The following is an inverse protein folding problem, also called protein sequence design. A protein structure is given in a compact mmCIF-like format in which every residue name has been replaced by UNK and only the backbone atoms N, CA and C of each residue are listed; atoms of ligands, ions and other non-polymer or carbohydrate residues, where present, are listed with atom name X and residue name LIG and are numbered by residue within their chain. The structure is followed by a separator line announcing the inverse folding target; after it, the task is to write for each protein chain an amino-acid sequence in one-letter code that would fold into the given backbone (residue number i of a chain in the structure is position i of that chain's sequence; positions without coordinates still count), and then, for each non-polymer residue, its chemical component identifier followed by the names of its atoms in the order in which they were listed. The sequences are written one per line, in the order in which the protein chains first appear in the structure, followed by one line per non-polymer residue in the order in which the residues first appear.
data_IF_099971739654
#
_entry.id   IF_099971739654
#
_cell.length_a   1.000
_cell.length_b   1.000
_cell.length_c   1.000
_cell.angle_alpha   90.00
_cell.angle_beta   90.00
_cell.angle_gamma   90.00
#
_symmetry.space_group_name_H-M   'P 1'
#
loop_
_entity.id
_entity.type
_entity.pdbx_description
1 polymer ?
#
# COMPACT_ATOMS: atom_id res chain seq x y z
N UNK A 1 -11.13 -20.74 16.33
CA UNK A 1 -12.43 -20.05 15.74
C UNK A 1 -12.00 -20.06 14.40
N UNK A 2 -12.62 -20.81 13.53
CA UNK A 2 -11.95 -20.61 11.97
C UNK A 2 -12.08 -19.04 11.04
N UNK A 3 -10.13 -18.94 10.50
CA UNK A 3 -10.41 -18.04 10.07
C UNK A 3 -9.58 -17.61 8.64
N UNK A 4 -9.26 -16.94 8.15
CA UNK A 4 -9.02 -16.81 6.88
C UNK A 4 -8.22 -15.77 7.14
N UNK A 5 -6.63 -16.17 6.36
CA UNK A 5 -5.38 -15.53 6.52
C UNK A 5 -5.28 -14.56 4.88
N UNK A 6 -4.79 -13.43 4.97
CA UNK A 6 -4.32 -12.82 3.74
C UNK A 6 -2.82 -12.44 3.92
N UNK A 7 -2.14 -12.66 3.06
CA UNK A 7 -0.48 -12.59 3.09
C UNK A 7 0.46 -11.67 2.24
N UNK A 8 0.16 -10.37 2.00
CA UNK A 8 1.15 -9.62 0.97
C UNK A 8 2.84 -9.68 1.40
N UNK A 9 3.45 -10.31 0.51
CA UNK A 9 4.49 -9.82 0.48
C UNK A 9 5.09 -9.69 -0.10
N UNK A 10 5.37 -8.08 0.46
CA UNK A 10 6.28 -6.27 -0.74
C UNK A 10 7.69 -6.86 -0.45
N UNK A 11 8.26 -5.83 -1.07
CA UNK A 11 9.86 -6.08 -1.06
C UNK A 11 10.39 -5.52 0.10
N UNK A 12 9.65 -4.61 0.66
CA UNK A 12 10.17 -4.02 1.82
C UNK A 12 9.43 -4.85 3.36
N UNK A 13 8.34 -4.77 3.11
CA UNK A 13 7.56 -5.69 4.37
C UNK A 13 6.68 -6.44 3.98
N UNK A 14 6.39 -7.61 4.67
CA UNK A 14 5.71 -8.88 4.89
C UNK A 14 4.50 -8.52 5.36
N UNK A 15 2.81 -8.36 5.42
CA UNK A 15 1.98 -8.11 5.73
C UNK A 15 1.21 -9.44 6.02
N UNK A 16 0.58 -9.84 7.16
CA UNK A 16 -0.53 -10.93 7.44
C UNK A 16 -1.58 -10.04 7.95
N UNK A 17 -3.11 -10.82 7.55
CA UNK A 17 -3.82 -10.23 8.27
C UNK A 17 -4.94 -11.58 8.45
N UNK A 18 -5.35 -11.25 9.28
CA UNK A 18 -6.70 -12.94 9.67
C UNK A 18 -7.87 -11.89 9.97
N UNK A 19 -9.17 -12.86 9.42
CA UNK A 19 -10.48 -12.33 9.55
C UNK A 19 -10.74 -13.22 9.75
N UNK A 20 -12.30 -12.81 10.68
CA UNK A 20 -13.31 -13.91 10.80
C UNK A 20 -13.91 -14.51 9.78
N UNK A 21 -14.16 -15.88 9.70
CA UNK A 21 -15.14 -16.14 8.47
C UNK A 21 -16.65 -16.36 8.70
N UNK A 22 -16.91 -15.95 10.10
CA UNK A 22 -18.30 -15.48 10.66
C UNK A 22 -18.84 -14.18 10.96
N UNK A 23 -17.86 -13.48 11.03
CA UNK A 23 -18.28 -12.13 11.50
C UNK A 23 -18.31 -11.33 9.93
N UNK A 24 -18.35 -11.16 8.78
CA UNK A 24 -18.12 -10.81 7.59
C UNK A 24 -19.21 -10.21 6.74
N UNK A 25 -20.01 -9.65 7.43
CA UNK A 25 -21.18 -8.84 6.66
C UNK A 25 -20.82 -7.84 6.30
N UNK A 26 -21.48 -7.25 4.60
CA UNK A 26 -20.92 -6.06 3.80
C UNK A 26 -21.67 -5.00 4.49
N UNK A 27 -20.56 -3.97 5.07
CA UNK A 27 -20.57 -2.72 6.03
C UNK A 27 -20.66 -2.96 6.96
N UNK A 28 -19.57 -4.01 8.01
CA UNK A 28 -18.93 -3.55 9.18
C UNK A 28 -17.68 -3.24 8.92
N UNK A 29 -17.06 -2.40 10.15
CA UNK A 29 -15.74 -1.14 9.66
C UNK A 29 -14.85 -2.59 10.00
N UNK A 30 -13.04 -2.48 9.59
CA UNK A 30 -12.63 -3.27 9.66
C UNK A 30 -12.50 -3.85 11.25
N UNK A 31 -12.41 -3.34 12.19
CA UNK A 31 -12.32 -3.66 13.46
C UNK A 31 -13.16 -5.12 13.62
N UNK A 32 -14.31 -4.95 12.94
CA UNK A 32 -15.44 -6.11 13.48
C UNK A 32 -14.98 -7.74 12.57
N UNK A 33 -14.05 -7.37 11.44
CA UNK A 33 -14.20 -8.25 11.23
C UNK A 33 -12.58 -9.02 11.27
N UNK A 34 -11.46 -8.12 11.68
CA UNK A 34 -10.39 -8.23 11.46
C UNK A 34 -9.46 -8.77 12.75
N UNK A 35 -8.92 -10.11 13.26
CA UNK A 35 -8.56 -10.99 14.51
C UNK A 35 -7.40 -10.60 14.80
N UNK A 36 -6.44 -10.33 13.76
CA UNK A 36 -5.31 -10.10 13.96
C UNK A 36 -4.27 -10.04 12.45
N UNK A 37 -2.89 -8.75 13.26
CA UNK A 37 -2.44 -8.30 11.80
C UNK A 37 -0.82 -8.85 12.33
N UNK A 38 0.04 -8.93 11.04
CA UNK A 38 1.55 -8.80 11.23
C UNK A 38 2.36 -8.41 10.72
N UNK A 39 3.42 -7.19 10.90
CA UNK A 39 4.40 -6.50 9.82
C UNK A 39 5.54 -7.17 10.34
N UNK A 40 6.37 -7.96 9.16
CA UNK A 40 7.97 -7.78 9.62
C UNK A 40 8.83 -6.98 8.37
N UNK A 41 9.86 -6.97 8.12
CA UNK A 41 10.70 -6.53 7.05
C UNK A 41 10.82 -7.84 6.28
N UNK A 42 10.11 -7.86 5.02
CA UNK A 42 10.69 -8.51 4.25
C UNK A 42 12.39 -8.97 4.18
N UNK A 43 12.98 -9.87 3.99
CA UNK A 43 14.19 -10.37 3.99
C UNK A 43 15.10 -11.33 2.77
N UNK A 44 15.54 -11.58 2.28
CA UNK A 44 15.80 -12.73 1.46
C UNK A 44 15.30 -14.07 1.38
N UNK A 45 14.82 -14.38 2.49
CA UNK A 45 13.78 -15.81 2.82
C UNK A 45 12.62 -15.02 2.90
N UNK A 46 11.75 -15.13 1.60
CA UNK A 46 10.24 -14.74 1.66
C UNK A 46 9.27 -15.50 2.61
N UNK A 47 9.68 -17.10 2.30
CA UNK A 47 8.52 -17.91 2.80
C UNK A 47 8.55 -17.53 4.51
N UNK A 48 10.38 -17.06 5.16
CA UNK A 48 10.38 -17.64 6.40
C UNK A 48 9.45 -15.70 7.32
N UNK A 49 9.64 -15.00 6.10
CA UNK A 49 9.00 -13.53 6.42
C UNK A 49 7.46 -13.55 6.54
N UNK A 50 6.87 -14.54 5.53
CA UNK A 50 5.40 -14.25 5.85
C UNK A 50 5.00 -15.55 6.96
N UNK A 51 5.57 -16.51 7.27
CA UNK A 51 6.10 -17.36 8.75
C UNK A 51 5.67 -16.27 9.95
N UNK A 52 6.66 -15.57 9.85
CA UNK A 52 6.68 -14.46 10.95
C UNK A 52 5.60 -13.23 11.22
N UNK A 53 5.38 -12.80 10.13
CA UNK A 53 4.17 -12.23 9.39
C UNK A 53 2.87 -12.97 10.54
N UNK A 54 2.43 -14.14 9.94
CA UNK A 54 1.44 -14.76 10.19
C UNK A 54 1.61 -15.13 11.81
N UNK A 55 2.55 -15.36 12.42
CA UNK A 55 2.94 -15.81 13.88
C UNK A 55 2.52 -14.77 14.56
N UNK A 56 2.74 -13.38 14.16
CA UNK A 56 2.39 -12.05 14.87
C UNK A 56 0.78 -12.32 15.01
N UNK A 57 0.07 -12.55 13.68
CA UNK A 57 -1.01 -11.89 13.89
C UNK A 57 -1.81 -12.89 14.23
N UNK A 58 -1.45 -14.10 14.35
CA UNK A 58 -2.26 -15.18 15.10
C UNK A 58 -1.65 -15.15 16.76
N UNK A 59 -1.08 -14.68 16.96
CA UNK A 59 -0.94 -14.42 18.74
C UNK A 59 -1.85 -13.06 19.28
N UNK A 60 -1.52 -11.92 18.37
CA UNK A 60 -2.64 -10.76 18.39
C UNK A 60 -4.07 -11.34 18.24
N UNK A 61 -4.65 -12.55 17.53
CA UNK A 61 -6.21 -13.04 17.59
C UNK A 61 -6.09 -14.03 18.61
N UNK A 62 -5.10 -14.32 19.28
CA UNK A 62 -5.61 -15.34 20.22
C UNK A 62 -5.88 -16.89 19.45
N UNK A 63 -5.54 -16.95 17.90
CA UNK A 63 -5.60 -17.91 17.08
C UNK A 63 -4.39 -18.96 17.32
N UNK A 64 -4.46 -20.29 17.02
CA UNK A 64 -3.76 -21.15 16.60
C UNK A 64 -3.40 -21.44 14.86
N UNK A 65 -2.70 -21.68 14.43
CA UNK A 65 -2.44 -22.43 13.68
C UNK A 65 -3.52 -23.15 12.42
N UNK A 66 -4.10 -24.19 12.94
CA UNK A 66 -5.38 -25.19 13.15
C UNK A 66 -6.54 -24.45 12.83
N UNK A 67 -6.72 -23.26 13.26
CA UNK A 67 -8.16 -22.72 13.21
C UNK A 67 -7.84 -21.63 11.58
N UNK A 68 -6.32 -21.78 10.76
CA UNK A 68 -6.47 -21.17 9.69
C UNK A 68 -7.59 -22.02 8.52
N UNK A 69 -8.72 -21.38 7.57
CA UNK A 69 -9.23 -22.66 6.87
C UNK A 69 -8.82 -22.58 5.54
N UNK A 70 -8.10 -20.96 5.14
CA UNK A 70 -7.77 -20.66 3.97
C UNK A 70 -6.53 -19.79 4.50
N UNK A 71 -5.72 -19.59 3.14
CA UNK A 71 -4.38 -19.00 2.76
C UNK A 71 -4.83 -18.29 1.49
N UNK A 72 -4.50 -16.54 1.15
CA UNK A 72 -4.34 -15.96 -0.02
C UNK A 72 -3.25 -15.49 0.70
N UNK A 73 -2.48 -15.17 -0.51
CA UNK A 73 -1.08 -14.41 -1.03
C UNK A 73 -1.00 -13.20 -1.72
N UNK A 74 -0.46 -12.12 -1.55
CA UNK A 74 -0.77 -11.25 -2.46
C UNK A 74 0.64 -10.33 -2.93
N UNK A 75 1.06 -9.52 -3.43
CA UNK A 75 2.62 -9.04 -3.62
C UNK A 75 3.64 -9.84 -4.60
N UNK A 76 4.45 -9.27 -4.23
CA UNK A 76 5.68 -9.32 -5.67
C UNK A 76 6.00 -10.97 -4.72
N UNK A 77 6.33 -11.22 -3.97
CA UNK A 77 6.76 -12.89 -3.29
C UNK A 77 5.30 -13.87 -2.89
N UNK A 78 4.36 -13.35 -3.67
CA UNK A 78 2.85 -14.80 -3.84
C UNK A 78 3.09 -15.43 -3.98
N UNK A 79 3.92 -16.03 -5.15
CA UNK A 79 4.44 -17.54 -5.72
C UNK A 79 5.10 -18.53 -4.44
N UNK A 80 6.06 -17.45 -3.42
CA UNK A 80 6.99 -18.12 -2.77
C UNK A 80 6.66 -19.05 -1.67
N UNK A 81 5.05 -18.87 -1.26
CA UNK A 81 4.45 -19.47 -0.24
C UNK A 81 4.15 -20.28 -0.41
N UNK A 82 4.13 -21.99 0.15
CA UNK A 82 3.75 -23.26 -0.15
C UNK A 82 2.86 -23.48 0.46
N UNK A 83 2.48 -23.15 1.39
CA UNK A 83 1.52 -23.19 2.19
C UNK A 83 0.10 -22.35 1.96
N UNK A 84 0.05 -21.91 0.78
CA UNK A 84 -0.95 -21.03 0.44
C UNK A 84 -2.03 -21.86 0.02
N UNK A 85 -3.46 -21.25 -0.24
CA UNK A 85 -4.25 -22.34 -1.38
C UNK A 85 -5.05 -21.05 -2.20
N UNK A 86 -4.51 -20.45 -2.62
CA UNK A 86 -4.71 -19.26 -3.78
C UNK A 86 -3.65 -18.08 -3.64
N UNK A 87 -3.31 -17.76 -5.03
CA UNK A 87 -2.64 -16.32 -5.13
C UNK A 87 -3.31 -15.43 -6.05
N UNK A 88 -3.31 -13.72 -5.43
CA UNK A 88 -3.98 -13.20 -6.13
C UNK A 88 -2.88 -11.87 -6.21
N UNK A 89 -2.85 -10.72 -7.47
CA UNK A 89 -2.38 -9.90 -7.99
C UNK A 89 -2.75 -8.90 -6.79
N UNK A 90 -1.47 -8.16 -6.59
CA UNK A 90 -1.41 -6.91 -5.22
C UNK A 90 -2.48 -6.01 -5.87
N UNK A 91 -2.45 -5.87 -7.32
CA UNK A 91 -3.71 -4.96 -8.13
C UNK A 91 -4.68 -5.22 -7.99
N UNK A 92 -5.44 -6.58 -7.66
CA UNK A 92 -6.70 -6.81 -7.31
C UNK A 92 -7.05 -6.46 -6.06
N UNK A 93 -5.52 -7.16 -5.50
CA UNK A 93 -5.86 -7.19 -3.60
C UNK A 93 -6.43 -6.24 -3.90
N UNK A 94 -5.19 -5.27 -3.74
CA UNK A 94 -5.30 -3.34 -3.22
C UNK A 94 -6.60 -2.73 -3.70
N UNK A 95 -7.17 -3.01 -4.75
CA UNK A 95 -8.73 -2.61 -5.49
C UNK A 95 -9.68 -3.16 -4.42
N UNK A 96 -10.03 -4.47 -3.86
CA UNK A 96 -10.81 -5.02 -3.52
C UNK A 96 -10.60 -4.26 -1.52
N UNK A 97 -9.36 -4.41 -1.19
CA UNK A 97 -9.04 -4.06 -0.08
C UNK A 97 -9.52 -2.28 0.28
N UNK A 98 -8.97 -1.35 -0.60
CA UNK A 98 -9.76 -0.15 -0.94
C UNK A 98 -11.05 -0.02 -0.86
N UNK A 99 -11.76 -0.55 -1.88
CA UNK A 99 -13.03 -0.64 -2.07
C UNK A 99 -13.62 -1.39 -0.92
N UNK A 100 -13.08 -1.55 0.41
CA UNK A 100 -14.00 -2.07 1.35
C UNK A 100 -13.72 -0.75 2.10
N UNK A 101 -13.02 -0.05 2.08
CA UNK A 101 -12.72 1.22 3.41
C UNK A 101 -13.70 2.10 2.80
N UNK A 102 -13.26 1.91 1.07
CA UNK A 102 -14.48 3.72 0.85
C UNK A 102 -15.19 3.03 -0.54
N UNK A 103 -16.41 2.48 -0.28
CA UNK A 103 -17.04 1.56 -1.44
C UNK A 103 -17.78 2.81 -2.44
N UNK A 104 -17.27 3.55 -2.66
CA UNK A 104 -16.99 4.84 -3.71
C UNK A 104 -16.26 4.79 -4.61
N UNK A 105 -14.66 4.04 -3.86
CA UNK A 105 -13.13 4.50 -4.76
C UNK A 105 -13.32 3.94 -6.43
N UNK A 106 -13.25 5.19 -7.45
CA UNK A 106 -12.90 5.06 -8.17
C UNK A 106 -11.36 4.78 -9.40
N UNK A 107 -10.63 4.99 -8.08
CA UNK A 107 -8.80 4.91 -8.08
C UNK A 107 -8.46 4.34 -7.38
N UNK A 108 -7.13 3.96 -7.40
CA UNK A 108 -6.54 3.40 -6.30
C UNK A 108 -4.85 3.50 -6.93
N UNK A 109 -4.23 4.35 -5.95
CA UNK A 109 -2.99 4.68 -6.12
C UNK A 109 -1.79 3.82 -4.81
N UNK A 110 -1.43 2.64 -5.29
CA UNK A 110 -0.47 2.01 -4.38
C UNK A 110 0.96 2.65 -3.95
N UNK A 111 1.12 2.97 -3.30
CA UNK A 111 2.87 3.50 -3.03
C UNK A 111 3.84 2.78 -2.02
N UNK A 112 4.20 1.67 -2.83
CA UNK A 112 4.84 0.48 -2.03
C UNK A 112 6.22 1.14 -1.46
N UNK A 113 7.23 0.14 -1.09
CA UNK A 113 8.71 -0.17 -1.18
C UNK A 113 9.62 0.50 -2.32
N UNK A 114 9.27 -0.72 -3.40
CA UNK A 114 9.84 -0.08 -4.58
C UNK A 114 9.07 -0.38 -6.14
N UNK A 115 8.14 0.37 -5.77
CA UNK A 115 6.92 0.44 -6.86
C UNK A 115 6.09 0.97 -7.06
N UNK A 116 5.25 1.71 -7.59
CA UNK A 116 4.24 2.20 -7.10
C UNK A 116 3.04 2.32 -8.69
N UNK A 117 2.23 2.24 -8.24
CA UNK A 117 0.94 1.27 -9.37
C UNK A 117 0.04 2.51 -9.14
N UNK A 118 -0.85 3.00 -9.77
CA UNK A 118 -2.12 3.20 -10.11
C UNK A 118 -3.00 2.64 -11.16
N UNK A 119 -4.31 2.07 -10.25
CA UNK A 119 -5.32 1.28 -10.50
C UNK A 119 -6.56 2.09 -10.68
N UNK A 120 -7.58 2.16 -11.90
CA UNK A 120 -8.75 2.61 -12.64
C UNK A 120 -10.07 1.04 -11.89
N UNK A 121 -10.56 1.74 -10.98
CA UNK A 121 -11.65 0.59 -11.13
C UNK A 121 -13.08 0.77 -11.57
N UNK A 122 -13.81 0.14 -11.95
CA UNK A 122 -15.04 -0.02 -12.69
C UNK A 122 -16.06 0.52 -11.72
N UNK A 123 -17.43 0.68 -12.15
CA UNK A 123 -18.63 1.22 -11.36
C UNK A 123 -18.91 -0.07 -10.27
N UNK A 124 -18.28 -1.58 -10.24
CA UNK A 124 -18.47 -2.57 -9.74
C UNK A 124 -17.30 -2.83 -8.91
N UNK A 125 -16.13 -1.40 -8.85
CA UNK A 125 -15.03 -1.81 -7.76
C UNK A 125 -13.98 -2.96 -8.38
N UNK A 126 -14.20 -3.24 -9.80
CA UNK A 126 -13.52 -4.50 -10.59
C UNK A 126 -11.94 -3.43 -11.11
N UNK A 127 -11.09 -3.97 -11.44
CA UNK A 127 -9.71 -3.40 -12.00
C UNK A 127 -10.00 -3.18 -13.77
N UNK A 128 -10.00 -2.13 -14.09
CA UNK A 128 -10.91 -1.91 -15.10
C UNK A 128 -9.15 -1.28 -16.31
N UNK A 129 -8.45 -0.45 -15.56
CA UNK A 129 -6.84 -0.57 -16.24
C UNK A 129 -5.69 -0.62 -14.72
N UNK A 130 -4.52 -0.84 -15.02
CA UNK A 130 -3.69 0.14 -13.98
C UNK A 130 -2.21 0.15 -15.21
N UNK A 131 -2.16 0.97 -14.45
CA UNK A 131 -0.25 1.02 -14.73
C UNK A 131 0.82 0.98 -13.18
N UNK A 132 2.05 0.62 -13.35
CA UNK A 132 2.78 0.64 -12.74
C UNK A 132 4.22 1.23 -13.19
N UNK A 133 5.09 1.54 -12.42
CA UNK A 133 6.41 1.99 -12.13
C UNK A 133 7.37 1.04 -11.43
N UNK A 134 7.86 0.11 -11.95
CA UNK A 134 8.91 -1.11 -11.23
C UNK A 134 10.41 -1.05 -11.70
N UNK A 135 10.75 -0.23 -12.49
CA UNK A 135 12.13 -0.08 -12.69
C UNK A 135 13.12 1.39 -11.97
N UNK A 136 12.31 2.13 -11.28
CA UNK A 136 12.69 3.38 -11.24
C UNK A 136 12.48 3.93 -9.35
N UNK A 137 13.29 3.18 -8.55
CA UNK A 137 13.37 3.75 -7.14
C UNK A 137 12.68 5.20 -6.68
N UNK A 138 12.87 6.07 -7.87
CA UNK A 138 12.75 7.60 -7.27
C UNK A 138 11.39 7.90 -7.14
N UNK A 139 10.20 6.91 -7.44
CA UNK A 139 8.92 7.07 -7.58
C UNK A 139 7.86 6.57 -6.52
N UNK A 140 9.07 5.72 -5.53
CA UNK A 140 8.72 4.61 -4.59
C UNK A 140 9.15 5.14 -3.20
N UNK A 141 8.87 4.40 -1.84
CA UNK A 141 8.80 4.68 -0.43
C UNK A 141 10.31 4.65 -0.22
N UNK A 142 11.42 3.76 -1.16
CA UNK A 142 12.77 4.12 -1.14
C UNK A 142 13.53 4.81 -1.26
N UNK A 143 13.10 5.59 -1.99
CA UNK A 143 13.17 6.98 -2.13
C UNK A 143 13.39 7.74 -0.60
N UNK A 144 11.91 7.49 -0.01
CA UNK A 144 12.07 7.78 1.49
C UNK A 144 13.07 7.71 2.13
N UNK A 145 13.14 6.68 2.37
CA UNK A 145 14.08 5.71 3.27
C UNK A 145 15.55 6.16 3.23
N UNK A 146 16.63 6.53 2.22
CA UNK A 146 17.23 6.71 1.61
C UNK A 146 17.30 8.77 1.81
N UNK A 147 16.37 9.41 1.77
CA UNK A 147 16.36 10.62 2.10
C UNK A 147 16.34 10.81 3.69
N UNK A 148 15.77 9.89 4.26
CA UNK A 148 15.52 10.09 5.52
C UNK A 148 17.13 9.52 6.35
N UNK A 149 17.73 8.74 5.82
CA UNK A 149 19.25 8.05 6.38
C UNK A 149 20.11 9.40 5.66
N UNK A 150 20.24 10.32 4.94
CA UNK A 150 20.68 11.58 4.81
C UNK A 150 21.32 12.61 5.75
N UNK A 151 19.73 13.04 5.71
CA UNK A 151 19.29 14.05 6.36
C UNK A 151 19.54 13.56 8.26
N UNK A 152 19.70 12.46 8.35
CA UNK A 152 19.77 11.72 9.57
C UNK A 152 18.34 11.68 10.40
N UNK A 153 17.48 11.70 9.71
CA UNK A 153 16.12 11.53 10.89
C UNK A 153 15.03 10.55 10.07
N UNK A 154 14.62 10.13 11.07
CA UNK A 154 13.52 8.85 10.60
C UNK A 154 12.88 9.37 9.80
N UNK A 155 12.29 7.65 9.20
CA UNK A 155 11.04 7.94 7.82
C UNK A 155 9.77 9.01 8.46
N UNK A 156 9.31 8.09 10.14
CA UNK A 156 7.82 8.60 10.37
C UNK A 156 8.11 10.23 10.58
N UNK A 157 8.86 10.86 11.18
CA UNK A 157 9.44 12.11 10.51
C UNK A 157 9.26 13.29 9.68
N UNK A 158 9.68 12.26 8.51
CA UNK A 158 9.47 13.24 7.02
C UNK A 158 8.10 13.58 6.70
N UNK A 159 6.76 12.91 6.99
CA UNK A 159 5.64 13.40 6.47
C UNK A 159 5.33 14.30 7.25
N UNK A 160 4.98 14.82 8.86
CA UNK A 160 4.83 15.92 9.66
C UNK A 160 6.52 17.21 9.54
N UNK A 161 7.36 16.65 9.14
CA UNK A 161 8.60 17.85 8.81
C UNK A 161 8.00 18.49 7.22
N UNK A 162 7.78 17.91 6.38
CA UNK A 162 7.53 18.26 5.17
C UNK A 162 6.54 19.16 5.01
N UNK A 163 5.56 19.61 6.04
CA UNK A 163 4.36 20.33 6.34
C UNK A 163 4.73 21.77 6.71
N UNK A 164 6.03 22.00 7.47
CA UNK A 164 6.23 23.22 8.17
C UNK A 164 6.98 24.14 6.97
N UNK A 165 7.53 22.99 5.56
CA UNK A 165 8.05 24.30 4.66
C UNK A 165 7.74 25.25 4.34
N UNK A 166 8.17 26.32 4.12
CA UNK A 166 8.41 27.53 3.43
C UNK A 166 8.44 27.56 1.86
N UNK A 167 9.79 27.26 1.78
CA UNK A 167 10.43 27.64 0.39
C UNK A 167 10.91 26.16 0.00
N UNK A 168 9.74 25.30 -0.48
CA UNK A 168 10.18 23.73 -0.90
C UNK A 168 11.56 23.97 -2.17
N UNK A 169 12.18 23.14 -1.76
CA UNK A 169 13.40 22.78 -2.95
C UNK A 169 13.19 21.34 -4.06
N UNK A 170 13.00 22.38 -5.10
CA UNK A 170 12.31 21.25 -6.35
C UNK A 170 13.71 20.07 -6.49
N UNK A 171 13.21 19.16 -6.17
CA UNK A 171 13.90 17.73 -6.84
C UNK A 171 13.45 17.42 -7.93
N UNK A 172 14.43 17.52 -8.78
CA UNK A 172 14.78 17.51 -10.49
C UNK A 172 14.67 15.88 -10.82
N UNK A 173 16.02 15.09 -10.09
CA UNK A 173 16.20 14.34 -10.60
C UNK A 173 15.35 13.05 -10.70
N UNK A 174 15.84 12.44 -11.81
CA UNK A 174 14.42 10.82 -12.39
C UNK A 174 15.04 10.06 -11.59
N UNK A 175 15.76 10.03 -11.51
CA UNK A 175 16.79 8.75 -10.71
C UNK A 175 17.15 9.05 -9.21
N UNK A 176 17.27 8.19 -8.67
CA UNK A 176 16.94 8.16 -6.98
C UNK A 176 18.55 7.98 -6.59
N UNK A 177 19.37 7.55 -7.00
CA UNK A 177 21.04 8.08 -7.37
C UNK A 177 21.19 9.31 -7.15
N UNK A 178 20.66 10.16 -8.50
CA UNK A 178 21.02 11.41 -8.34
C UNK A 178 20.35 12.14 -7.65
N UNK A 179 18.79 11.93 -7.39
CA UNK A 179 17.94 12.86 -6.12
C UNK A 179 19.06 12.62 -4.73
N UNK A 180 19.79 11.65 -4.75
CA UNK A 180 20.76 11.69 -3.54
C UNK A 180 21.59 12.72 -3.54
N UNK A 181 22.45 12.54 -4.43
CA UNK A 181 23.62 13.84 -4.40
C UNK A 181 22.93 15.34 -4.20
N UNK A 182 21.26 15.40 -4.92
CA UNK A 182 20.75 16.65 -4.80
C UNK A 182 19.96 16.97 -3.57
N UNK A 183 19.94 16.09 -2.98
CA UNK A 183 19.46 16.25 -1.24
C UNK A 183 20.98 16.63 -0.58
N UNK A 184 21.99 15.58 -0.74
CA UNK A 184 23.00 16.19 -0.30
C UNK A 184 23.68 17.40 -0.61
N UNK A 185 23.47 18.38 -1.43
CA UNK A 185 23.74 19.62 -2.38
C UNK A 185 23.05 20.29 -1.34
N UNK A 186 21.88 20.38 -1.54
CA UNK A 186 20.97 21.23 -0.72
C UNK A 186 21.25 21.36 0.68
N UNK A 187 21.37 20.26 1.59
CA UNK A 187 22.14 19.95 3.03
C UNK A 187 23.29 21.04 2.70
N UNK A 188 24.18 21.06 2.08
CA UNK A 188 25.58 21.21 2.06
C UNK A 188 25.71 23.16 1.84
N UNK A 189 24.36 23.39 1.54
CA UNK A 189 23.83 25.08 0.50
C UNK A 189 23.29 25.26 1.91
N UNK A 190 22.95 24.65 2.73
CA UNK A 190 22.32 25.55 3.78
C UNK A 190 20.60 25.16 3.84
N UNK A 191 20.07 24.30 3.05
CA UNK A 191 18.63 24.50 3.11
C UNK A 191 18.23 23.78 4.16
N UNK A 192 16.87 24.63 4.43
CA UNK A 192 15.76 23.55 5.72
C UNK A 192 15.65 22.49 5.21
N UNK A 193 15.48 21.51 6.59
CA UNK A 193 15.38 19.85 5.97
C UNK A 193 14.13 19.87 5.79
N UNK A 194 12.84 20.64 6.25
CA UNK A 194 11.50 20.59 5.57
C UNK A 194 11.05 20.97 4.33
N UNK A 195 12.10 21.93 3.95
CA UNK A 195 12.09 22.42 2.48
C UNK A 195 12.47 21.55 1.83
N UNK A 196 13.91 20.88 1.78
CA UNK A 196 13.93 19.76 1.49
C UNK A 196 12.97 17.71 1.26
N UNK A 197 12.73 17.78 2.14
CA UNK A 197 11.78 17.09 2.32
C UNK A 197 10.19 17.50 1.35
N UNK A 198 9.81 18.59 1.92
CA UNK A 198 8.74 18.88 0.80
C UNK A 198 8.69 19.04 -0.65
N UNK A 199 9.92 19.23 -1.13
CA UNK A 199 11.01 19.03 -2.39
C UNK A 199 10.63 17.33 -3.04
N UNK A 200 10.83 16.63 -1.71
CA UNK A 200 10.83 15.23 -2.31
C UNK A 200 9.56 15.02 -2.19
N UNK A 201 8.64 15.16 -1.48
CA UNK A 201 7.03 14.58 -1.76
C UNK A 201 6.41 14.98 -2.97
N UNK A 202 6.83 16.70 -3.61
CA UNK A 202 6.57 17.26 -4.62
C UNK A 202 6.83 16.44 -5.80
N UNK A 203 7.75 16.01 -5.97
CA UNK A 203 8.52 14.95 -6.85
C UNK A 203 7.96 13.81 -6.94
N UNK A 204 7.66 12.91 -5.60
CA UNK A 204 6.97 11.44 -5.84
C UNK A 204 5.31 12.22 -6.09
N UNK A 205 4.71 13.16 -5.85
CA UNK A 205 3.46 13.53 -6.34
C UNK A 205 3.29 13.77 -7.70
N UNK A 206 4.18 14.05 -8.36
CA UNK A 206 4.68 14.55 -9.84
C UNK A 206 4.31 13.12 -10.38
N UNK A 207 5.30 12.76 -10.38
CA UNK A 207 5.58 10.98 -10.55
C UNK A 207 4.13 10.39 -10.28
N UNK A 208 3.30 10.31 -9.45
CA UNK A 208 2.32 9.50 -9.27
C UNK A 208 1.12 10.33 -10.19
N UNK A 209 0.93 11.41 -10.20
CA UNK A 209 0.16 12.41 -11.20
C UNK A 209 0.33 11.72 -12.38
N UNK A 210 1.81 11.61 -13.02
CA UNK A 210 1.70 10.87 -14.63
C UNK A 210 1.21 10.18 -14.72
N UNK A 211 1.37 8.84 -13.59
CA UNK A 211 1.12 7.64 -13.86
C UNK A 211 -0.62 7.46 -13.26
N UNK A 212 -1.48 8.78 -12.66
CA UNK A 212 -2.77 8.37 -12.88
C UNK A 212 -3.24 8.84 -14.25
N UNK A 213 -2.47 9.50 -14.73
CA UNK A 213 -2.99 10.45 -15.97
C UNK A 213 -3.15 9.19 -16.73
N UNK A 214 -2.01 7.95 -17.26
CA UNK A 214 -2.27 7.00 -18.33
C UNK A 214 -3.70 5.83 -18.08
N UNK A 215 -3.94 5.89 -17.03
CA UNK A 215 -5.06 5.26 -16.40
C UNK A 215 -6.42 5.95 -16.65
N UNK A 216 -6.43 7.13 -16.86
CA UNK A 216 -7.82 8.39 -16.99
C UNK A 216 -8.37 8.40 -15.85
N UNK A 217 -7.51 8.53 -14.77
CA UNK A 217 -7.97 8.88 -13.59
C UNK A 217 -7.84 10.72 -13.61
N UNK A 218 -8.78 11.53 -13.77
CA UNK A 218 -8.77 12.78 -13.98
C UNK A 218 -8.82 13.18 -15.19
N UNK A 219 -8.83 12.26 -16.41
CA UNK A 219 -8.71 12.77 -17.44
C UNK A 219 -9.68 12.45 -18.51
N UNK A 220 -10.90 11.79 -17.99
CA UNK A 220 -11.84 11.02 -19.02
C UNK A 220 -13.38 11.82 -19.00
N UNK A 221 -12.74 13.29 -18.52
CA UNK A 221 -14.04 13.81 -18.29
C UNK A 221 -14.96 13.42 -17.13
N UNK A 222 -14.70 12.23 -16.79
CA UNK A 222 -15.38 11.89 -15.21
C UNK A 222 -15.67 12.52 -13.91
N UNK A 223 -16.86 12.77 -13.63
CA UNK A 223 -17.13 14.07 -12.81
C UNK A 223 -15.91 13.24 -10.82
N UNK A 224 -14.91 14.15 -10.33
CA UNK A 224 -14.26 14.00 -9.50
C UNK A 224 -14.07 12.78 -9.31
N UNK A 225 -12.77 11.93 -9.14
CA UNK A 225 -12.12 10.39 -9.21
C UNK A 225 -11.92 10.46 -7.83
N UNK A 226 -12.51 9.28 -7.02
CA UNK A 226 -12.45 9.11 -5.55
C UNK A 226 -11.13 7.78 -5.78
N UNK A 227 -9.85 8.80 -5.51
CA UNK A 227 -8.80 8.68 -5.32
C UNK A 227 -8.64 8.07 -3.93
N UNK A 228 -7.79 6.80 -3.70
CA UNK A 228 -7.86 6.17 -1.97
C UNK A 228 -6.47 6.24 -2.51
N UNK A 229 -5.58 6.48 -1.79
CA UNK A 229 -4.03 5.98 -1.57
C UNK A 229 -3.23 4.98 -0.28
N UNK A 230 -2.78 3.98 -0.54
CA UNK A 230 -3.07 2.43 -0.13
C UNK A 230 -1.21 2.91 -0.26
N UNK A 231 -0.76 1.37 1.06
CA UNK A 231 0.49 1.27 1.27
C UNK A 231 1.60 2.05 2.40
N UNK A 232 2.82 1.54 2.58
CA UNK A 232 3.46 2.51 3.19
C UNK A 232 3.70 3.89 3.17
N UNK A 233 3.94 4.10 2.15
CA UNK A 233 3.58 5.54 2.07
C UNK A 233 2.76 6.56 2.31
N UNK A 234 1.79 5.90 1.99
CA UNK A 234 0.28 6.45 2.87
C UNK A 234 0.48 7.34 3.61
N UNK A 235 1.46 6.40 4.92
CA UNK A 235 1.56 7.21 6.65
C UNK A 235 2.31 8.77 6.57
N UNK A 236 3.01 8.99 5.34
CA UNK A 236 3.45 10.10 4.97
C UNK A 236 2.60 11.30 4.96
N UNK A 237 1.65 12.23 5.91
CA UNK A 237 0.72 12.95 5.77
C UNK A 237 1.05 14.20 4.23
N UNK A 238 2.65 14.64 4.85
CA UNK A 238 3.52 15.26 3.51
C UNK A 238 2.89 14.68 2.16
N UNK A 239 3.10 13.60 1.86
CA UNK A 239 2.89 13.03 0.68
C UNK A 239 1.22 12.82 0.58
N UNK A 240 0.51 12.94 1.56
CA UNK A 240 -1.20 13.23 0.98
C UNK A 240 -1.22 14.51 0.53
N UNK A 241 -0.72 15.56 1.35
CA UNK A 241 -1.29 16.92 0.88
C UNK A 241 0.00 17.34 -0.25
N UNK A 242 1.16 16.56 -0.70
CA UNK A 242 1.65 17.01 -2.03
C UNK A 242 0.94 15.86 -3.09
N UNK A 243 0.10 15.56 -3.06
CA UNK A 243 -1.00 14.99 -3.75
C UNK A 243 -1.66 15.92 -4.10
N UNK A 244 -2.51 16.16 -2.73
CA UNK A 244 -3.58 16.87 -2.98
C UNK A 244 -3.56 18.06 -3.93
N UNK A 245 -2.53 18.91 -3.53
CA UNK A 245 -1.86 20.07 -4.58
C UNK A 245 -1.56 19.65 -5.70
N UNK A 246 -1.25 18.73 -6.10
CA UNK A 246 -0.69 18.24 -7.14
C UNK A 246 -1.89 17.97 -8.17
N UNK A 247 -3.12 17.15 -7.68
CA UNK A 247 -4.17 16.87 -8.14
C UNK A 247 -5.07 17.81 -8.56
N UNK A 248 -5.40 18.94 -7.16
CA UNK A 248 -6.69 19.29 -7.08
C UNK A 248 -7.92 18.56 -6.73
N UNK A 249 -7.74 17.51 -5.83
CA UNK A 249 -8.63 16.57 -5.50
C UNK A 249 -8.47 16.00 -4.15
N UNK A 250 -9.17 15.62 -2.97
CA UNK A 250 -8.74 14.88 -2.15
C UNK A 250 -8.58 13.49 -2.27
N UNK A 251 -6.97 13.46 -1.38
CA UNK A 251 -7.18 12.10 -1.55
C UNK A 251 -7.23 11.40 0.13
N UNK A 252 -7.58 10.00 -0.24
CA UNK A 252 -8.31 9.10 0.70
C UNK A 252 -7.42 8.40 1.35
N UNK A 253 -7.14 8.07 2.55
CA UNK A 253 -5.84 7.20 3.54
C UNK A 253 -6.65 5.79 3.76
N UNK A 254 -6.80 4.75 4.05
CA UNK A 254 -7.37 4.05 4.78
C UNK A 254 -6.87 3.98 6.27
N UNK A 255 -7.43 3.66 7.70
CA UNK A 255 -6.45 3.14 8.77
C UNK A 255 -6.00 1.88 8.44
N UNK A 256 -4.25 1.85 9.02
CA UNK A 256 -3.59 0.87 8.85
C UNK A 256 -3.03 0.66 7.45
N UNK A 257 -2.96 1.63 6.52
CA UNK A 257 -2.88 1.64 4.38
C UNK A 257 -1.83 0.91 4.31
N UNK A 258 -1.19 0.30 5.06
CA UNK A 258 0.39 -1.02 4.53
C UNK A 258 -0.29 -2.24 4.56
N UNK A 259 -1.70 -2.06 5.52
CA UNK A 259 -2.28 -3.56 5.08
C UNK A 259 -3.39 -3.83 4.12
N UNK A 260 -3.49 -3.08 3.62
CA UNK A 260 -4.78 -2.69 2.75
C UNK A 260 -4.61 -4.11 1.30
N UNK A 261 -3.62 -4.04 0.54
CA UNK A 261 -3.73 -5.80 0.53
C UNK A 261 -3.49 -6.37 0.60
N UNK A 262 -3.12 -7.37 2.01
CA UNK A 262 -2.81 -8.12 2.24
C UNK A 262 -4.85 -8.53 3.35
N UNK A 263 -5.21 -7.28 3.48
CA UNK A 263 -6.86 -7.40 3.61
C UNK A 263 -7.67 -7.67 2.59
N UNK A 264 -7.24 -7.10 1.33
CA UNK A 264 -7.60 -7.49 -0.01
C UNK A 264 -8.00 -8.67 -0.53
N UNK A 265 -6.26 -9.33 0.05
CA UNK A 265 -6.23 -10.66 -0.51
C UNK A 265 -6.90 -11.94 0.25
N UNK A 266 -7.31 -11.39 1.98
CA UNK A 266 -7.83 -12.41 2.99
C UNK A 266 -9.44 -11.87 2.42
N UNK A 267 -10.28 -10.87 1.68
CA UNK A 267 -11.74 -10.89 1.72
C UNK A 267 -11.83 -11.74 0.12
N UNK A 268 -11.19 -11.79 -0.83
CA UNK A 268 -10.84 -12.70 -1.75
C UNK A 268 -11.03 -13.88 -1.38
N UNK A 269 -9.93 -14.32 -0.55
CA UNK A 269 -9.62 -15.39 -0.49
C UNK A 269 -10.98 -16.36 0.86
N UNK A 270 -11.63 -15.61 1.31
CA UNK A 270 -12.93 -16.11 1.87
C UNK A 270 -14.14 -15.73 1.23
N UNK A 271 -14.23 -15.06 0.32
CA UNK A 271 -15.05 -14.85 -1.01
C UNK A 271 -14.75 -16.43 -1.75
N UNK A 272 -13.83 -17.00 -1.86
CA UNK A 272 -13.18 -18.14 -2.82
C UNK A 272 -13.46 -19.26 -2.12
N UNK A 273 -13.20 -19.50 -0.84
CA UNK A 273 -13.63 -20.32 0.57
C UNK A 273 -14.95 -20.67 0.48
N UNK A 274 -15.84 -19.53 0.95
CA UNK A 274 -17.49 -19.66 0.66
C UNK A 274 -17.68 -20.30 -0.52
N UNK A 275 -17.51 -20.16 -1.55
CA UNK A 275 -17.56 -20.61 -2.73
C UNK A 275 -17.62 -22.41 -3.42
N UNK A 276 -16.61 -22.39 -3.03
CA UNK A 276 -16.11 -23.88 -2.51
C UNK A 276 -16.48 -24.61 -1.56
N UNK A 277 -16.71 -24.34 -0.53
CA UNK A 277 -17.77 -24.89 0.35
C UNK A 277 -19.42 -25.21 -0.27
N UNK A 278 -20.00 -24.00 -1.13
CA UNK A 278 -21.12 -23.74 -1.56
C UNK A 278 -20.86 -25.53 -2.75
N UNK A 279 -20.09 -25.71 -3.01
CA UNK A 279 -19.85 -26.50 -4.32
C UNK A 279 -19.41 -27.77 -4.26
N UNK A 280 -19.22 -28.00 -2.76
CA UNK A 280 -19.05 -29.31 -2.44
C UNK A 280 -19.98 -30.44 -2.08
N UNK A 281 -19.98 -31.47 -2.78
CA UNK A 281 -21.53 -32.45 -2.72
C UNK A 281 -21.30 -32.62 -0.98
N UNK A 282 -22.62 -32.96 -0.72
CA UNK A 282 -22.55 -33.37 1.00
C UNK A 282 -22.40 -34.89 0.60
#
# INVERSE_FOLDING_TARGET
MPCIVGIDVGTGFTKAVLLNVEGTEEGGGIERVLLGRGLVKTGAHLEDAAERALEQALRQAGCERRDIVYVATTGFGRYAISFRDIQITEITSGARGARWFFPEATAVLDIGNQSTRAIRLDARGKVSAFKMNEKCAAGSGSFLMRAAKYLQITVEELGELSLRATHPHPISSVCAVLAETEIINHVSAGAAVEDIVRGIHNSLADRAALLLRRVSVGTDGSPSPQLVLIGGVARQRGMVVALEERLGLPVRVPPDCEYVCALGAALLGLHRWRTLQATSPS
#
